data_IF_803427360512
#
_entry.id   IF_803427360512
#
_cell.length_a   1.000
_cell.length_b   1.000
_cell.length_c   1.000
_cell.angle_alpha   90.00
_cell.angle_beta   90.00
_cell.angle_gamma   90.00
#
_symmetry.space_group_name_H-M   'P 1'
#
loop_
_entity.id
_entity.type
_entity.pdbx_description
1 polymer ?
#
# COMPACT_ATOMS: atom_id res chain seq x y z
N UNK A 1 -13.91 -4.18 -15.24
CA UNK A 1 -13.82 -5.90 -15.31
C UNK A 1 -12.93 -6.01 -13.60
N UNK A 2 -13.38 -6.80 -12.76
CA UNK A 2 -13.21 -7.25 -11.72
C UNK A 2 -11.51 -7.53 -11.41
N UNK A 3 -10.78 -6.55 -10.75
CA UNK A 3 -9.11 -7.53 -11.04
C UNK A 3 -8.54 -7.32 -9.35
N UNK A 4 -8.73 -8.48 -8.99
CA UNK A 4 -8.55 -8.95 -7.33
C UNK A 4 -6.92 -9.13 -7.66
N UNK A 5 -5.86 -8.70 -6.09
CA UNK A 5 -4.53 -8.92 -6.64
C UNK A 5 -4.09 -9.19 -4.73
N UNK A 6 -2.98 -9.90 -4.22
CA UNK A 6 -2.47 -10.17 -3.43
C UNK A 6 -1.16 -9.60 -3.87
N UNK A 7 -0.60 -8.41 -2.78
CA UNK A 7 0.22 -7.72 -2.38
C UNK A 7 1.21 -8.09 -1.53
N UNK A 8 2.35 -9.08 -1.49
CA UNK A 8 3.50 -9.71 -0.48
C UNK A 8 3.96 -8.06 0.31
N UNK A 9 3.80 -7.82 1.49
CA UNK A 9 4.91 -6.97 1.87
C UNK A 9 6.38 -7.84 2.72
N UNK A 10 7.35 -7.60 1.77
CA UNK A 10 8.31 -7.74 1.85
C UNK A 10 9.40 -6.70 3.29
N UNK A 11 8.98 -7.56 4.09
CA UNK A 11 9.62 -5.91 5.56
C UNK A 11 10.53 -7.08 5.68
N UNK A 12 11.36 -7.57 5.32
CA UNK A 12 12.60 -8.54 5.01
C UNK A 12 14.40 -8.24 5.55
N UNK A 13 15.24 -8.85 6.48
CA UNK A 13 15.82 -7.98 7.09
C UNK A 13 18.11 -8.24 6.30
N UNK A 14 17.06 -9.88 5.32
CA UNK A 14 17.85 -10.11 4.50
C UNK A 14 17.71 -10.32 3.13
N UNK A 15 18.58 -9.94 1.91
CA UNK A 15 18.55 -10.17 0.67
C UNK A 15 18.24 -11.61 0.43
N UNK A 16 18.55 -12.89 1.24
CA UNK A 16 18.64 -14.41 1.10
C UNK A 16 16.87 -14.61 1.79
N UNK A 17 16.30 -14.35 2.45
CA UNK A 17 14.81 -14.05 2.93
C UNK A 17 13.72 -13.36 2.03
N UNK A 18 14.28 -12.37 1.44
CA UNK A 18 13.63 -11.72 0.21
C UNK A 18 13.27 -12.20 -0.89
N UNK A 19 14.96 -13.21 -1.30
CA UNK A 19 14.68 -13.54 -2.73
C UNK A 19 13.77 -15.48 -2.72
N UNK A 20 14.02 -15.77 -1.41
CA UNK A 20 13.56 -16.66 -1.02
C UNK A 20 11.36 -16.89 -1.07
N UNK A 21 11.28 -15.40 -0.24
CA UNK A 21 9.94 -15.52 -0.40
C UNK A 21 9.31 -14.77 -1.81
N UNK A 22 10.11 -14.02 -2.50
CA UNK A 22 9.83 -13.66 -4.05
C UNK A 22 9.66 -15.09 -5.06
N UNK A 23 11.14 -15.82 -4.91
CA UNK A 23 11.38 -17.16 -5.48
C UNK A 23 9.65 -17.95 -5.30
N UNK A 24 8.93 -17.69 -4.01
CA UNK A 24 8.15 -18.74 -3.95
C UNK A 24 7.16 -18.58 -4.53
N UNK A 25 6.52 -16.85 -4.40
CA UNK A 25 5.55 -16.67 -4.77
C UNK A 25 5.47 -15.81 -6.16
N UNK A 26 6.53 -15.74 -7.11
CA UNK A 26 6.42 -14.99 -8.51
C UNK A 26 5.43 -15.80 -9.28
N UNK A 27 5.36 -16.94 -9.28
CA UNK A 27 4.57 -17.60 -10.44
C UNK A 27 2.62 -18.03 -10.08
N UNK A 28 2.55 -17.10 -9.10
CA UNK A 28 1.71 -17.53 -8.39
C UNK A 28 0.76 -15.97 -8.88
N UNK A 29 -0.70 -16.06 -9.89
CA UNK A 29 -1.32 -15.19 -11.11
C UNK A 29 -1.56 -13.83 -10.23
N UNK A 30 -2.52 -14.35 -8.69
CA UNK A 30 -2.77 -13.89 -8.33
C UNK A 30 -2.02 -12.41 -7.23
N UNK A 31 -1.13 -12.82 -7.33
CA UNK A 31 0.56 -11.76 -6.48
C UNK A 31 0.55 -10.84 -7.57
N UNK A 32 0.25 -9.65 -7.73
CA UNK A 32 0.03 -8.89 -8.89
C UNK A 32 1.51 -7.75 -8.54
N UNK A 33 1.65 -7.60 -7.68
CA UNK A 33 2.54 -6.75 -7.03
C UNK A 33 3.63 -6.77 -5.99
N UNK A 34 4.36 -6.38 -5.58
CA UNK A 34 4.87 -6.25 -3.89
C UNK A 34 5.25 -5.33 -3.67
N UNK A 35 5.64 -5.28 -1.85
CA UNK A 35 5.65 -3.81 -1.31
C UNK A 35 7.04 -4.30 -0.70
N UNK A 36 7.57 -2.93 -0.66
CA UNK A 36 9.07 -3.17 -0.01
C UNK A 36 8.55 -1.95 1.01
N UNK A 37 8.63 -2.86 2.28
CA UNK A 37 8.92 -1.40 3.40
C UNK A 37 10.13 -0.91 4.06
N UNK A 38 10.29 -0.43 5.02
CA UNK A 38 11.40 0.57 5.29
C UNK A 38 12.26 -0.47 6.10
N UNK A 39 11.36 -2.08 6.62
CA UNK A 39 12.87 -2.47 7.52
C UNK A 39 13.63 -3.01 6.67
N UNK A 40 13.28 -3.67 5.07
CA UNK A 40 14.06 -3.68 3.82
C UNK A 40 14.65 -2.72 3.49
N UNK A 41 14.23 -1.85 3.38
CA UNK A 41 15.32 -0.50 2.63
C UNK A 41 16.08 0.33 3.71
N UNK A 42 16.09 0.12 4.91
CA UNK A 42 17.23 0.32 6.02
C UNK A 42 18.28 -0.61 5.89
N UNK A 43 18.26 -2.42 6.15
CA UNK A 43 18.78 -3.01 6.07
C UNK A 43 19.56 -3.35 4.42
N UNK A 44 18.78 -3.57 3.40
CA UNK A 44 19.29 -3.96 2.16
C UNK A 44 19.39 -2.85 1.45
N UNK A 45 18.92 -1.59 1.50
CA UNK A 45 18.52 -0.72 0.74
C UNK A 45 17.89 -0.56 -0.70
N UNK A 46 17.09 0.44 -0.95
CA UNK A 46 15.83 0.24 -1.73
C UNK A 46 16.30 -0.50 -3.39
N UNK A 47 17.37 0.24 -3.37
CA UNK A 47 18.11 -0.47 -5.16
C UNK A 47 18.25 -1.66 -5.03
N UNK A 48 19.06 -2.46 -4.19
CA UNK A 48 19.18 -3.61 -3.63
C UNK A 48 17.99 -4.25 -4.24
N UNK A 49 17.14 -4.30 -2.95
CA UNK A 49 15.72 -5.08 -2.62
C UNK A 49 15.39 -5.15 -4.30
N UNK A 50 14.90 -3.62 -5.14
CA UNK A 50 14.41 -4.16 -6.28
C UNK A 50 14.97 -4.88 -7.83
N UNK A 51 16.80 -4.64 -7.62
CA UNK A 51 17.12 -5.51 -8.20
C UNK A 51 16.94 -6.83 -8.08
N UNK A 52 17.29 -7.36 -6.66
CA UNK A 52 17.05 -9.08 -5.84
C UNK A 52 15.56 -9.19 -6.66
N UNK A 53 14.54 -8.67 -6.48
CA UNK A 53 12.89 -8.75 -7.05
C UNK A 53 13.13 -9.28 -8.57
N UNK A 54 13.77 -8.63 -9.49
CA UNK A 54 14.21 -8.21 -10.89
C UNK A 54 14.74 -9.39 -11.17
N UNK A 55 16.06 -9.90 -10.14
CA UNK A 55 16.07 -11.63 -10.81
C UNK A 55 15.30 -12.65 -10.49
N UNK A 56 13.84 -12.50 -10.66
CA UNK A 56 12.45 -13.52 -10.66
C UNK A 56 11.15 -12.92 -11.15
N UNK A 57 10.67 -11.77 -11.12
CA UNK A 57 10.12 -11.35 -11.57
C UNK A 57 10.02 -9.99 -12.12
N UNK A 58 9.18 -9.23 -12.96
CA UNK A 58 9.01 -8.03 -13.67
C UNK A 58 7.26 -7.79 -12.79
N UNK A 59 6.63 -8.44 -11.90
CA UNK A 59 5.59 -7.71 -11.49
C UNK A 59 6.21 -6.28 -11.04
N UNK A 60 5.24 -5.70 -10.54
CA UNK A 60 5.59 -3.73 -10.00
C UNK A 60 5.37 -4.07 -8.55
N UNK A 61 6.47 -3.56 -8.37
CA UNK A 61 6.99 -2.77 -6.80
C UNK A 61 6.52 -1.59 -6.28
N UNK A 62 6.03 -1.72 -5.28
CA UNK A 62 5.84 -0.14 -4.36
C UNK A 62 6.81 -0.48 -3.12
N UNK A 63 7.34 0.62 -3.18
CA UNK A 63 7.94 1.26 -2.11
C UNK A 63 7.18 2.09 -1.03
N UNK A 64 6.69 1.54 0.50
CA UNK A 64 6.26 2.52 1.58
C UNK A 64 7.04 2.61 2.62
N UNK A 65 6.88 4.17 2.21
CA UNK A 65 7.53 5.25 3.06
C UNK A 65 6.69 5.60 4.04
N UNK A 66 6.08 4.92 4.96
CA UNK A 66 5.27 5.80 5.91
C UNK A 66 5.14 7.33 6.16
N UNK A 67 6.45 7.71 5.77
CA UNK A 67 6.86 8.83 6.50
C UNK A 67 6.73 9.63 5.00
N UNK A 68 6.98 9.44 3.83
CA UNK A 68 6.49 10.26 2.64
C UNK A 68 5.26 11.06 3.03
N UNK A 69 5.67 12.55 2.61
CA UNK A 69 4.29 13.30 3.01
C UNK A 69 4.66 13.78 4.50
N UNK A 70 4.97 13.12 5.53
CA UNK A 70 5.57 13.65 7.10
C UNK A 70 6.56 14.34 6.97
N UNK A 71 7.68 14.75 5.93
CA UNK A 71 8.45 15.33 5.66
C UNK A 71 8.73 16.55 5.28
N UNK A 72 9.48 17.69 4.86
CA UNK A 72 9.72 18.89 4.55
C UNK A 72 8.58 18.84 2.99
N UNK A 73 7.58 19.07 2.64
CA UNK A 73 7.25 19.46 0.98
C UNK A 73 8.57 19.98 -0.21
N UNK A 74 9.42 20.77 0.36
CA UNK A 74 10.56 20.89 -0.44
C UNK A 74 11.52 19.84 -0.56
N UNK A 75 11.21 18.64 -0.13
CA UNK A 75 12.51 17.42 0.19
C UNK A 75 11.52 16.55 -0.95
N UNK A 76 10.04 16.91 -1.08
CA UNK A 76 9.48 15.75 -2.10
C UNK A 76 10.17 15.33 -3.44
N UNK A 77 10.51 16.09 -4.12
CA UNK A 77 11.02 16.08 -5.55
C UNK A 77 12.32 15.50 -5.76
N UNK A 78 13.18 15.72 -4.65
CA UNK A 78 14.70 14.82 -4.39
C UNK A 78 14.01 13.66 -4.39
N UNK A 79 13.31 12.95 -3.27
CA UNK A 79 12.81 12.08 -2.50
C UNK A 79 12.37 10.94 -3.86
N UNK A 80 11.12 11.65 -4.58
CA UNK A 80 10.22 10.53 -5.58
C UNK A 80 11.47 10.47 -6.77
N UNK A 81 12.87 11.66 -7.21
CA UNK A 81 13.51 11.23 -8.16
C UNK A 81 14.02 9.84 -7.40
N UNK A 82 14.93 9.89 -6.45
CA UNK A 82 15.78 9.01 -6.25
C UNK A 82 14.71 7.68 -6.34
N UNK A 83 13.87 7.58 -5.51
CA UNK A 83 12.97 6.09 -5.50
C UNK A 83 12.43 6.00 -7.22
N UNK A 84 12.04 6.71 -7.93
CA UNK A 84 11.80 6.87 -9.54
C UNK A 84 13.13 5.94 -9.94
N UNK A 85 14.34 6.16 -9.95
CA UNK A 85 15.71 5.69 -10.25
C UNK A 85 15.67 4.05 -9.75
N UNK A 86 15.20 3.88 -8.88
CA UNK A 86 15.40 2.14 -8.06
C UNK A 86 14.46 1.73 -8.97
N UNK A 87 13.61 2.05 -10.05
CA UNK A 87 12.66 1.12 -10.80
C UNK A 87 11.33 0.51 -10.23
N UNK A 88 10.96 1.38 -8.72
CA UNK A 88 9.73 0.92 -8.78
C UNK A 88 8.85 1.42 -9.26
N UNK A 89 7.34 1.40 -8.97
CA UNK A 89 5.86 1.69 -9.81
C UNK A 89 5.02 2.75 -8.68
N UNK A 90 5.07 2.69 -7.64
CA UNK A 90 4.87 3.65 -7.16
C UNK A 90 4.82 3.55 -5.46
N UNK A 91 4.37 4.54 -4.68
CA UNK A 91 4.72 4.92 -3.50
C UNK A 91 3.82 5.24 -2.32
N UNK A 92 3.56 4.44 -0.99
CA UNK A 92 2.62 5.02 -0.19
C UNK A 92 3.27 5.80 0.38
N UNK A 93 2.31 6.88 0.41
CA UNK A 93 1.96 8.39 1.24
C UNK A 93 1.53 8.75 2.17
N UNK A 94 1.72 9.11 3.34
CA UNK A 94 0.72 9.61 4.61
C UNK A 94 1.49 11.08 4.48
N UNK A 95 0.69 11.62 4.10
CA UNK A 95 0.86 13.02 3.75
C UNK A 95 -0.34 14.13 4.73
N UNK A 96 0.65 13.40 6.06
CA UNK A 96 -0.23 14.03 7.22
C UNK A 96 0.87 15.52 7.67
N UNK A 97 1.74 15.87 7.30
CA UNK A 97 2.65 16.93 7.23
C UNK A 97 1.29 18.59 7.16
N UNK A 98 0.69 18.19 6.12
CA UNK A 98 -0.50 19.19 5.66
C UNK A 98 -0.65 19.45 4.31
N UNK A 99 -1.75 20.41 4.01
CA UNK A 99 -2.09 20.20 2.55
C UNK A 99 -0.87 20.56 1.63
N UNK A 100 -0.16 21.36 1.42
CA UNK A 100 1.56 21.49 1.11
C UNK A 100 2.01 19.91 0.59
N UNK A 101 2.01 19.52 1.57
CA UNK A 101 3.09 18.24 1.52
C UNK A 101 2.06 17.21 0.92
N UNK A 102 0.39 17.24 1.03
CA UNK A 102 0.14 16.52 0.10
C UNK A 102 0.32 16.97 -1.53
N UNK A 103 -0.14 18.29 -1.74
CA UNK A 103 0.57 18.37 -2.85
C UNK A 103 1.85 18.34 -3.75
N UNK A 104 2.82 18.49 -3.10
CA UNK A 104 3.86 18.11 -3.41
C UNK A 104 4.63 17.06 -3.55
N UNK A 105 3.94 15.77 -2.98
CA UNK A 105 4.42 14.06 -2.91
C UNK A 105 3.68 13.55 -4.11
N UNK A 106 2.25 14.09 -4.00
CA UNK A 106 1.31 13.54 -5.17
C UNK A 106 1.96 13.51 -6.15
N UNK A 107 2.13 15.46 -6.32
CA UNK A 107 2.28 15.92 -8.12
C UNK A 107 3.65 15.43 -8.11
N UNK A 108 4.62 15.39 -7.43
CA UNK A 108 6.32 15.09 -7.57
C UNK A 108 5.91 13.10 -8.35
N UNK A 109 4.97 12.69 -7.74
CA UNK A 109 4.98 11.00 -7.67
C UNK A 109 4.28 11.20 -9.66
N UNK A 110 3.21 11.10 -9.62
CA UNK A 110 2.43 11.62 -10.66
C UNK A 110 3.29 12.01 -12.10
N UNK A 111 4.33 13.22 -11.82
CA UNK A 111 4.95 13.67 -12.69
C UNK A 111 6.14 12.48 -13.52
N UNK A 112 6.39 11.87 -11.87
CA UNK A 112 7.50 10.91 -12.60
C UNK A 112 7.13 9.15 -13.14
N UNK A 113 5.92 9.39 -13.20
CA UNK A 113 5.00 7.64 -13.37
C UNK A 113 5.03 7.05 -12.23
N UNK A 114 5.02 7.45 -11.07
CA UNK A 114 5.13 6.54 -10.20
C UNK A 114 3.28 6.58 -9.50
N UNK A 115 2.80 6.16 -9.22
CA UNK A 115 1.77 5.56 -8.36
C UNK A 115 1.27 6.09 -7.23
N UNK A 116 0.89 7.25 -6.92
CA UNK A 116 0.65 7.91 -5.22
C UNK A 116 -0.16 6.77 -4.55
N UNK A 117 0.07 5.99 -3.89
CA UNK A 117 -1.07 5.09 -2.93
C UNK A 117 -1.39 6.30 -1.30
N UNK A 118 -2.09 6.61 -1.63
CA UNK A 118 -2.56 7.73 -0.46
C UNK A 118 -3.27 7.41 0.49
N UNK A 119 -2.74 7.61 1.63
CA UNK A 119 -3.40 6.81 2.90
C UNK A 119 -2.90 7.93 4.39
N UNK A 120 -2.70 7.62 5.17
CA UNK A 120 -2.93 8.46 6.40
C UNK A 120 -3.61 7.81 7.44
N UNK A 121 -3.86 7.06 7.31
CA UNK A 121 -4.88 6.04 8.82
C UNK A 121 -3.80 5.54 9.64
N UNK A 122 -3.49 5.31 10.48
CA UNK A 122 -2.84 4.34 11.38
C UNK A 122 -3.97 3.87 12.32
N UNK A 123 -4.12 2.31 11.86
CA UNK A 123 -4.95 2.06 13.44
C UNK A 123 -4.58 1.62 14.89
N UNK A 124 -4.39 2.82 15.23
CA UNK A 124 -4.07 2.83 17.01
C UNK A 124 -5.26 3.69 17.31
N UNK A 125 -5.83 3.39 18.96
CA UNK A 125 -6.33 3.64 19.50
C UNK A 125 -6.45 5.57 19.52
N UNK A 126 -5.44 5.78 19.82
CA UNK A 126 -4.96 7.35 19.81
C UNK A 126 -4.48 8.12 18.83
N UNK A 127 -5.31 7.47 17.57
CA UNK A 127 -4.43 8.52 16.24
C UNK A 127 -5.12 9.95 16.20
N UNK A 128 -6.51 9.87 16.37
CA UNK A 128 -6.97 10.77 15.97
C UNK A 128 -8.05 11.89 17.41
N UNK A 129 -8.34 13.06 17.23
CA UNK A 129 -8.30 13.59 18.76
C UNK A 129 -9.78 12.80 19.14
N UNK A 130 -10.20 12.33 19.00
CA UNK A 130 -11.39 11.90 19.33
C UNK A 130 -10.99 10.34 20.33
N UNK A 131 -9.76 9.97 20.11
CA UNK A 131 -9.51 8.88 20.52
C UNK A 131 -8.35 9.57 21.88
N UNK A 132 -7.67 10.76 21.66
CA UNK A 132 -7.15 11.10 22.63
C UNK A 132 -5.62 11.73 21.42
N UNK A 133 -5.91 11.52 20.03
CA UNK A 133 -4.31 12.01 19.72
C UNK A 133 -3.82 13.07 19.12
N UNK A 134 -3.59 13.55 18.08
CA UNK A 134 -2.99 14.57 18.10
C UNK A 134 -3.68 15.38 16.44
N UNK A 135 -4.46 14.21 15.59
CA UNK A 135 -4.82 14.62 14.33
C UNK A 135 -6.25 14.57 14.51
N UNK A 136 -6.96 15.28 13.81
CA UNK A 136 -8.41 16.07 13.55
C UNK A 136 -9.26 14.73 12.70
N UNK A 137 -10.16 14.26 13.60
CA UNK A 137 -10.90 13.01 12.70
C UNK A 137 -11.03 12.91 11.13
N UNK A 138 -11.24 14.33 11.10
CA UNK A 138 -11.41 14.09 9.67
C UNK A 138 -9.92 14.51 8.41
N UNK A 139 -9.30 13.86 9.41
CA UNK A 139 -7.61 14.11 8.29
C UNK A 139 -7.39 14.14 7.40
N UNK A 140 -7.87 11.95 7.26
CA UNK A 140 -8.01 11.19 6.29
C UNK A 140 -8.51 11.50 5.31
N UNK A 141 -9.66 12.08 5.60
CA UNK A 141 -10.83 12.38 3.86
C UNK A 141 -10.06 13.49 3.48
N UNK A 142 -9.89 14.36 4.31
CA UNK A 142 -9.35 15.82 4.01
C UNK A 142 -8.06 15.57 2.86
N UNK A 143 -7.26 14.41 3.45
CA UNK A 143 -5.85 13.80 2.49
C UNK A 143 -6.43 13.10 1.20
N UNK A 144 -7.11 12.49 1.68
CA UNK A 144 -7.67 11.77 0.09
C UNK A 144 -8.69 12.79 -1.06
N UNK A 145 -9.07 13.40 -0.09
CA UNK A 145 -10.03 14.71 -0.86
C UNK A 145 -9.02 15.43 -1.90
N UNK A 146 -7.93 15.95 -1.56
CA UNK A 146 -6.67 16.94 -1.80
C UNK A 146 -6.00 15.97 -2.96
N UNK A 147 -5.79 14.76 -2.55
CA UNK A 147 -5.29 13.77 -3.71
C UNK A 147 -6.14 13.39 -4.88
N UNK A 148 -7.43 13.46 -4.51
CA UNK A 148 -7.93 12.91 -5.78
C UNK A 148 -8.17 14.13 -7.07
N UNK A 149 -8.44 15.43 -6.27
CA UNK A 149 -8.34 16.36 -6.58
C UNK A 149 -6.80 16.57 -7.56
N UNK A 150 -5.85 16.15 -7.16
CA UNK A 150 -4.78 16.10 -7.91
C UNK A 150 -4.62 14.69 -9.29
N UNK A 151 -5.27 14.47 -9.06
CA UNK A 151 -5.13 12.98 -9.84
C UNK A 151 -4.54 11.57 -9.28
N UNK A 152 -4.76 11.78 -8.14
CA UNK A 152 -4.12 10.47 -7.36
C UNK A 152 -5.95 9.27 -7.94
N UNK A 153 -5.11 7.92 -7.91
CA UNK A 153 -6.73 7.60 -7.88
C UNK A 153 -6.32 5.90 -7.36
N UNK A 154 -5.31 6.04 -6.30
CA UNK A 154 -4.90 5.08 -5.64
C UNK A 154 -4.90 5.30 -4.38
N UNK A 155 -4.99 4.24 -3.63
CA UNK A 155 -5.58 4.56 -1.89
C UNK A 155 -5.17 3.52 -0.65
N UNK A 156 -4.81 4.04 0.49
CA UNK A 156 -4.92 2.16 1.14
C UNK A 156 -5.18 2.94 2.39
N UNK A 157 -6.23 1.60 2.77
CA UNK A 157 -7.00 1.68 4.15
C UNK A 157 -6.58 0.59 5.25
N UNK A 158 -6.99 0.54 6.14
CA UNK A 158 -6.42 -0.35 7.29
C UNK A 158 -7.57 -1.37 7.06
N UNK A 159 -7.23 -2.72 7.21
CA UNK A 159 -8.41 -4.10 6.68
C UNK A 159 -9.13 -4.37 8.34
N UNK A 160 -8.59 -3.47 9.37
CA UNK A 160 -9.52 -3.95 10.68
C UNK A 160 -10.59 -2.76 10.88
N UNK A 161 -10.86 -2.14 9.84
CA UNK A 161 -12.05 -1.00 10.15
C UNK A 161 -12.95 -1.08 8.72
N UNK A 162 -13.84 -2.18 9.00
CA UNK A 162 -14.70 -2.59 7.20
C UNK A 162 -15.80 -1.22 7.29
N UNK A 163 -16.19 -0.41 8.62
CA UNK A 163 -16.83 0.57 8.34
C UNK A 163 -16.51 1.62 7.63
N UNK A 164 -15.53 1.90 8.25
CA UNK A 164 -14.66 3.37 7.70
C UNK A 164 -13.89 2.47 5.93
N UNK A 165 -14.25 1.48 5.80
CA UNK A 165 -13.47 0.84 4.25
C UNK A 165 -15.06 1.50 3.64
N UNK A 166 -15.80 0.92 3.83
CA UNK A 166 -16.79 0.79 3.63
C UNK A 166 -17.33 2.58 2.75
N UNK A 167 -17.31 3.41 3.87
CA UNK A 167 -18.10 4.48 3.71
C UNK A 167 -16.65 5.56 3.16
N UNK A 168 -15.67 5.79 2.54
CA UNK A 168 -14.58 5.52 1.83
C UNK A 168 -14.82 5.18 0.70
N UNK A 169 -14.87 3.83 0.39
CA UNK A 169 -15.16 3.20 -1.17
C UNK A 169 -16.13 3.67 -1.53
N UNK A 170 -17.79 4.44 -1.34
CA UNK A 170 -18.71 4.78 -1.91
C UNK A 170 -18.21 5.85 -1.88
N UNK A 171 -17.55 6.95 -1.27
CA UNK A 171 -16.87 8.53 -1.88
C UNK A 171 -15.75 7.93 -2.37
N UNK A 172 -14.97 7.64 -3.18
CA UNK A 172 -14.02 6.83 -3.76
C UNK A 172 -14.79 6.50 -5.39
N UNK A 173 -16.13 6.05 -5.36
CA UNK A 173 -16.89 5.60 -6.71
C UNK A 173 -17.21 6.93 -7.21
N UNK A 174 -17.67 8.05 -5.95
CA UNK A 174 -18.25 9.24 -7.01
C UNK A 174 -17.54 9.94 -6.89
N UNK A 175 -16.17 10.17 -6.81
CA UNK A 175 -15.08 11.32 -7.29
C UNK A 175 -13.77 10.72 -7.87
N UNK A 176 -13.66 9.31 -7.72
CA UNK A 176 -12.56 9.09 -8.49
C UNK A 176 -12.80 8.57 -9.43
N UNK A 177 -12.28 8.25 -10.94
CA UNK A 177 -12.19 7.47 -11.82
C UNK A 177 -11.49 6.25 -11.75
N UNK A 178 -12.20 4.94 -11.88
CA UNK A 178 -11.28 3.77 -11.73
C UNK A 178 -10.48 3.90 -10.21
N UNK A 179 -11.23 3.58 -9.28
CA UNK A 179 -10.23 3.87 -7.94
C UNK A 179 -9.81 2.91 -7.89
N UNK A 180 -8.14 1.98 -7.65
CA UNK A 180 -7.54 1.20 -6.68
C UNK A 180 -7.73 1.59 -5.39
N UNK A 181 -7.96 0.39 -4.96
CA UNK A 181 -7.82 0.35 -3.15
C UNK A 181 -6.96 -0.37 -2.63
N UNK A 182 -5.89 -0.28 -1.91
CA UNK A 182 -5.04 -1.30 -0.79
C UNK A 182 -5.67 -1.50 0.51
N UNK A 183 -5.54 -2.49 1.15
CA UNK A 183 -5.82 -2.76 2.20
C UNK A 183 -4.91 -3.66 3.20
N UNK A 184 -4.18 -2.79 4.29
CA UNK A 184 -3.59 -3.41 5.16
C UNK A 184 -3.47 -3.78 6.05
N UNK A 185 -2.99 -4.56 7.15
CA UNK A 185 -2.66 -4.53 8.35
C UNK A 185 -4.20 -6.53 8.47
N UNK A 186 -3.74 -6.96 7.49
CA UNK A 186 -4.37 -8.35 7.46
C UNK A 186 -3.54 -9.27 8.29
N UNK A 187 -4.42 -10.06 9.22
CA UNK A 187 -4.05 -11.12 10.32
C UNK A 187 -3.51 -10.72 11.22
N UNK A 188 -2.47 -10.22 11.75
CA UNK A 188 -2.27 -10.12 13.37
C UNK A 188 -2.47 -8.64 13.99
N UNK A 189 -3.00 -7.82 12.71
CA UNK A 189 -3.24 -6.43 13.09
C UNK A 189 -5.03 -6.20 12.93
N UNK A 190 -5.80 -7.85 13.39
CA UNK A 190 -7.08 -7.82 13.01
C UNK A 190 -8.30 -7.75 11.72
N UNK A 191 -7.14 -7.34 10.43
CA UNK A 191 -7.93 -7.25 9.36
C UNK A 191 -7.72 -8.42 8.68
N UNK A 192 -8.59 -8.72 7.74
CA UNK A 192 -9.73 -9.76 7.07
C UNK A 192 -9.69 -9.66 5.51
N UNK A 193 -9.36 -10.54 4.88
CA UNK A 193 -9.53 -10.05 3.32
C UNK A 193 -11.09 -10.20 3.24
N UNK A 194 -11.40 -11.39 3.40
CA UNK A 194 -13.38 -11.13 3.48
C UNK A 194 -13.72 -9.96 3.95
N UNK A 195 -13.82 -9.43 5.14
CA UNK A 195 -14.65 -8.86 5.64
C UNK A 195 -14.26 -6.87 4.77
N UNK A 196 -12.68 -6.86 4.35
CA UNK A 196 -12.27 -5.58 4.24
C UNK A 196 -12.88 -5.54 2.39
N UNK A 197 -12.49 -6.55 2.07
CA UNK A 197 -12.94 -6.95 0.25
C UNK A 197 -14.31 -6.64 0.22
N UNK A 198 -15.51 -7.07 1.17
CA UNK A 198 -17.20 -6.75 1.47
C UNK A 198 -17.15 -5.56 1.41
N UNK A 199 -16.47 -4.78 2.37
CA UNK A 199 -16.63 -3.42 2.55
C UNK A 199 -16.00 -2.05 1.37
N UNK A 200 -15.16 -2.77 0.85
CA UNK A 200 -15.11 -2.41 -0.48
C UNK A 200 -15.73 -2.59 -1.65
N UNK A 201 -17.35 -3.79 -1.49
CA UNK A 201 -17.59 -3.58 -2.66
C UNK A 201 -17.84 -2.67 -3.49
N UNK A 202 -17.97 -2.85 -5.26
CA UNK A 202 -18.33 -1.85 -5.95
C UNK A 202 -16.76 -1.03 -6.41
N UNK A 203 -15.52 -1.61 -5.96
CA UNK A 203 -14.28 -0.99 -6.10
C UNK A 203 -13.89 -1.84 -7.07
N UNK A 204 -13.87 -1.62 -8.48
CA UNK A 204 -13.37 -3.21 -9.22
C UNK A 204 -12.18 -3.72 -9.09
N UNK A 205 -10.92 -2.76 -8.32
CA UNK A 205 -9.51 -3.31 -8.44
C UNK A 205 -9.32 -3.14 -6.96
N UNK A 206 -9.25 -3.97 -6.10
CA UNK A 206 -8.40 -4.46 -4.76
C UNK A 206 -7.55 -5.15 -4.55
N UNK A 207 -6.59 -4.41 -3.93
CA UNK A 207 -4.97 -5.07 -3.23
C UNK A 207 -5.25 -5.19 -2.22
N UNK A 208 -4.66 -6.32 -1.79
CA UNK A 208 -4.31 -7.02 -0.50
C UNK A 208 -2.97 -7.44 0.14
N UNK A 209 -2.55 -5.98 1.01
CA UNK A 209 -1.29 -5.74 1.29
C UNK A 209 -1.27 -6.87 2.60
N UNK A 210 -0.16 -7.99 2.63
CA UNK A 210 0.29 -8.88 3.84
C UNK A 210 1.38 -9.10 3.77
N UNK A 211 1.84 -8.74 4.64
CA UNK A 211 3.45 -9.56 5.46
C UNK A 211 3.85 -10.81 6.40
N UNK A 212 3.27 -10.98 7.82
CA UNK A 212 4.05 -11.84 8.40
C UNK A 212 3.08 -13.32 8.11
N UNK A 213 1.88 -13.42 7.24
CA UNK A 213 1.34 -14.24 6.57
C UNK A 213 1.79 -15.53 5.60
N UNK A 214 2.53 -14.27 5.03
CA UNK A 214 3.07 -14.76 3.29
C UNK A 214 5.10 -14.92 4.10
N UNK A 215 5.62 -13.86 4.65
CA UNK A 215 6.81 -13.92 4.87
C UNK A 215 7.30 -14.81 5.92
N UNK A 216 6.49 -15.07 7.14
CA UNK A 216 6.89 -15.81 8.16
C UNK A 216 6.49 -17.07 8.27
N UNK A 217 6.33 -17.64 6.64
CA UNK A 217 5.50 -18.73 6.90
C UNK A 217 6.82 -19.66 6.69
N UNK A 218 6.56 -20.83 7.06
CA UNK A 218 7.30 -22.37 6.61
C UNK A 218 7.66 -22.30 5.89
N UNK A 219 6.16 -22.20 4.56
CA UNK A 219 5.92 -22.19 3.36
C UNK A 219 5.25 -21.44 2.49
N UNK A 220 5.75 -19.94 2.36
CA UNK A 220 5.36 -19.14 1.36
C UNK A 220 4.19 -19.42 0.52
N UNK A 221 4.78 -20.11 -0.79
CA UNK A 221 4.02 -20.46 -1.47
C UNK A 221 2.45 -21.45 -1.54
N UNK A 222 2.62 -22.17 -0.15
CA UNK A 222 0.97 -22.34 0.38
C UNK A 222 0.57 -21.63 1.14
N UNK A 223 0.93 -20.95 1.89
CA UNK A 223 0.16 -19.80 2.60
C UNK A 223 -0.06 -18.31 1.72
N UNK A 224 0.49 -18.41 0.20
CA UNK A 224 0.02 -17.36 -0.38
C UNK A 224 -1.57 -17.76 -1.18
N UNK A 225 -1.15 -19.29 -1.42
CA UNK A 225 -2.24 -19.50 -2.40
C UNK A 225 -3.39 -20.10 -1.49
N UNK A 226 -3.38 -20.23 0.15
CA UNK A 226 -4.38 -19.71 0.54
C UNK A 226 -5.04 -18.76 0.50
N UNK A 227 -4.46 -17.85 0.95
CA UNK A 227 -4.63 -16.29 0.86
C UNK A 227 -5.62 -16.25 -0.49
N UNK A 228 -4.96 -16.64 -1.79
CA UNK A 228 -5.22 -16.73 -2.99
C UNK A 228 -7.28 -17.39 -3.02
N UNK A 229 -7.09 -18.22 -2.49
CA UNK A 229 -8.53 -19.34 -2.54
C UNK A 229 -9.26 -17.98 -1.97
N UNK A 230 -9.04 -17.52 -0.89
CA UNK A 230 -10.05 -16.41 0.23
C UNK A 230 -10.11 -15.56 -0.80
N UNK A 231 -9.53 -14.82 -0.95
CA UNK A 231 -9.59 -13.71 -2.18
C UNK A 231 -10.33 -14.17 -3.24
N UNK A 232 -9.87 -15.30 -4.23
CA UNK A 232 -11.28 -15.59 -5.62
C UNK A 232 -12.75 -15.50 -4.93
N UNK A 233 -13.15 -15.67 -4.01
CA UNK A 233 -14.33 -16.21 -3.61
C UNK A 233 -15.61 -15.23 -3.32
N UNK A 234 -14.03 -13.38 -3.78
CA UNK A 234 -14.72 -12.02 -4.55
C UNK A 234 -14.75 -12.02 -6.09
N UNK A 235 -14.42 -12.79 -6.67
CA UNK A 235 -13.75 -13.21 -7.78
C UNK A 235 -15.42 -12.55 -8.90
#
# INVERSE_FOLDING_TARGET
MLSLGLVPALDLETLDDLKRVVDATCDIDEVVEYKLGMHAVLHIGLFNAVKAIREFTEKPVIYDHQKAGADMPDSAGGFVRICEQTGITGLILFPVAGPTAVREFVTHSLNAGLDPVVGGHIPVPDYAISGGGYLADDTVDRIMSLAASLGATHFVLPANEPENIQRRSEWLLTHVIEPVLYVTGIGPLGGSITESFQAAQGIATRRAIIGRRICAASDPHAATQTLADEMNRFA
#
